data_IF_333704023332
#
_entry.id   IF_333704023332
#
_cell.length_a   1.000
_cell.length_b   1.000
_cell.length_c   1.000
_cell.angle_alpha   90.00
_cell.angle_beta   90.00
_cell.angle_gamma   90.00
#
_symmetry.space_group_name_H-M   'P 1'
#
loop_
_entity.id
_entity.type
_entity.pdbx_description
1 polymer ?
#
# COMPACT_ATOMS: atom_id res chain seq x y z
N UNK A 1 -6.22 -1.74 7.79
CA UNK A 1 -5.85 -1.45 7.12
C UNK A 1 -6.08 -2.59 5.90
N UNK A 2 -6.64 -1.09 4.45
CA UNK A 2 -7.28 -1.95 3.32
C UNK A 2 -6.19 -0.83 2.34
N UNK A 3 -5.81 -1.44 0.74
CA UNK A 3 -5.48 -1.29 -0.01
C UNK A 3 -6.26 -1.36 -1.29
N UNK A 4 -6.06 -0.80 -2.03
CA UNK A 4 -7.41 -0.31 -3.48
C UNK A 4 -6.29 -0.20 -4.67
N UNK A 5 -6.43 -0.95 -5.69
CA UNK A 5 -5.31 -0.57 -6.61
C UNK A 5 -6.28 -0.46 -8.09
N UNK A 6 -5.92 0.08 -8.67
CA UNK A 6 -6.41 0.23 -10.27
C UNK A 6 -5.10 0.49 -11.40
N UNK A 7 -5.35 -0.03 -12.14
CA UNK A 7 -4.79 0.16 -13.60
C UNK A 7 -5.52 0.66 -14.49
N UNK A 8 -4.37 1.58 -14.97
CA UNK A 8 -4.60 2.36 -16.03
C UNK A 8 -4.30 2.47 -17.25
N UNK A 9 -4.56 2.73 -18.44
CA UNK A 9 -3.34 2.95 -19.85
C UNK A 9 -2.44 3.74 -19.65
N UNK A 10 -2.17 4.90 -18.46
CA UNK A 10 -1.10 5.92 -17.72
C UNK A 10 -0.28 5.23 -17.12
N UNK A 11 -0.66 3.96 -16.15
CA UNK A 11 0.16 3.46 -14.91
C UNK A 11 -0.98 3.28 -13.81
N UNK A 12 -0.58 3.36 -12.60
CA UNK A 12 -1.07 2.44 -11.49
C UNK A 12 -1.57 3.79 -10.51
N UNK A 13 -2.91 3.37 -9.45
CA UNK A 13 -2.73 3.70 -8.55
C UNK A 13 -3.00 2.95 -7.18
N UNK A 14 -2.63 3.60 -6.17
CA UNK A 14 -2.44 2.48 -5.11
C UNK A 14 -3.08 3.78 -3.82
N UNK A 15 -4.07 3.16 -3.28
CA UNK A 15 -4.73 3.81 -2.34
C UNK A 15 -4.89 3.09 -1.28
N UNK A 16 -4.44 3.77 0.37
CA UNK A 16 -4.67 3.03 1.46
C UNK A 16 -5.70 3.64 2.25
N UNK A 17 -6.31 2.58 2.92
CA UNK A 17 -6.69 3.54 4.24
C UNK A 17 -7.37 2.79 5.25
N UNK A 18 -7.33 3.41 6.34
CA UNK A 18 -7.21 3.03 8.00
C UNK A 18 -6.17 2.50 8.31
N UNK A 19 -4.99 3.53 7.69
CA UNK A 19 -3.60 3.04 8.25
C UNK A 19 -2.96 4.37 9.04
N UNK A 20 -3.03 5.70 8.39
CA UNK A 20 -2.77 7.18 8.54
C UNK A 20 -3.20 7.31 9.97
N UNK A 21 -2.46 8.63 10.49
CA UNK A 21 -3.17 9.86 11.00
C UNK A 21 -3.76 10.65 10.70
N UNK A 22 -3.40 10.65 9.18
CA UNK A 22 -4.11 12.41 7.91
C UNK A 22 -4.91 10.94 7.15
N UNK A 23 -5.76 9.81 7.60
CA UNK A 23 -6.30 9.43 6.43
C UNK A 23 -6.34 8.88 5.54
N UNK A 24 -6.71 8.88 4.59
CA UNK A 24 -6.55 8.32 3.11
C UNK A 24 -4.91 8.83 2.57
N UNK A 25 -4.34 7.85 2.01
CA UNK A 25 -3.48 8.60 1.19
C UNK A 25 -2.78 7.64 -0.06
N UNK A 26 -2.13 8.22 -1.30
CA UNK A 26 -1.59 7.57 -1.85
C UNK A 26 -0.18 6.92 -1.61
N UNK A 27 0.04 5.61 -2.02
CA UNK A 27 1.20 5.15 -1.67
C UNK A 27 2.36 5.51 -3.31
N UNK A 28 2.56 6.67 -3.64
CA UNK A 28 3.78 6.84 -4.57
C UNK A 28 4.55 5.85 -5.15
N UNK A 29 5.51 5.12 -4.02
CA UNK A 29 6.50 4.11 -4.54
C UNK A 29 5.98 3.21 -5.14
N UNK A 30 5.00 2.60 -4.47
CA UNK A 30 4.36 1.59 -5.28
C UNK A 30 3.59 1.21 -6.35
N UNK A 31 3.19 3.07 -6.64
CA UNK A 31 2.80 3.73 -7.91
C UNK A 31 3.50 3.62 -9.04
N UNK A 32 4.66 3.84 -8.81
CA UNK A 32 5.88 3.98 -9.52
C UNK A 32 6.22 2.37 -10.04
N UNK A 33 6.86 1.63 -8.68
CA UNK A 33 6.94 0.01 -8.65
C UNK A 33 5.83 -0.72 -9.87
N UNK A 34 4.56 -0.27 -9.59
CA UNK A 34 3.61 -1.61 -10.36
C UNK A 34 3.30 -0.77 -11.51
N UNK A 35 3.78 0.12 -12.03
CA UNK A 35 3.85 1.40 -13.22
C UNK A 35 4.52 0.45 -14.33
N UNK A 36 5.64 0.43 -13.92
CA UNK A 36 6.81 -0.43 -14.99
C UNK A 36 6.34 -1.73 -14.53
N UNK A 37 5.94 -2.66 -13.75
CA UNK A 37 5.78 -3.75 -13.96
C UNK A 37 4.67 -4.19 -13.08
N UNK A 38 3.30 -4.57 -13.49
CA UNK A 38 2.15 -4.90 -12.75
C UNK A 38 2.07 -6.15 -12.00
N UNK A 39 3.10 -6.26 -11.71
CA UNK A 39 3.31 -7.51 -10.60
C UNK A 39 3.44 -7.73 -9.48
N UNK A 40 3.44 -8.69 -8.26
CA UNK A 40 3.41 -8.32 -7.02
C UNK A 40 4.84 -8.34 -6.22
N UNK A 41 5.40 -9.25 -6.80
CA UNK A 41 7.17 -8.71 -6.47
C UNK A 41 7.82 -7.70 -6.72
N UNK A 42 7.24 -6.64 -7.90
CA UNK A 42 7.79 -5.60 -7.79
C UNK A 42 7.44 -4.78 -6.67
N UNK A 43 6.61 -5.13 -5.42
CA UNK A 43 6.28 -4.15 -4.22
C UNK A 43 7.68 -4.81 -3.02
N UNK A 44 8.48 -6.00 -3.46
CA UNK A 44 8.97 -6.09 -2.51
C UNK A 44 10.54 -5.26 -2.05
N UNK A 45 10.67 -5.34 -1.03
CA UNK A 45 11.80 -4.17 -0.49
C UNK A 45 11.24 -2.46 0.00
N UNK A 46 9.94 -2.50 -0.67
CA UNK A 46 8.85 -0.98 -0.15
C UNK A 46 8.32 -0.85 1.19
N UNK A 47 8.59 -0.46 1.95
CA UNK A 47 8.06 -0.17 3.39
C UNK A 47 7.37 1.27 3.39
N UNK A 48 6.64 1.62 4.51
CA UNK A 48 5.94 3.15 4.77
C UNK A 48 6.99 3.04 6.31
N UNK A 49 6.78 4.14 6.32
CA UNK A 49 7.47 4.71 7.45
C UNK A 49 6.39 4.81 8.91
N UNK A 50 6.12 3.81 9.82
CA UNK A 50 5.11 3.65 10.86
C UNK A 50 5.45 4.67 11.69
N UNK A 51 5.72 5.89 11.73
CA UNK A 51 5.44 6.89 12.56
C UNK A 51 4.65 7.91 12.72
N UNK A 52 4.03 8.25 11.72
CA UNK A 52 3.14 8.57 11.52
C UNK A 52 1.21 7.56 11.10
N UNK A 53 1.67 6.24 11.29
CA UNK A 53 0.85 5.47 11.63
C UNK A 53 -0.29 5.44 12.70
N UNK A 54 -1.37 4.87 12.78
CA UNK A 54 -2.08 4.93 13.33
C UNK A 54 -1.89 3.88 14.92
N UNK A 55 -1.82 4.02 16.05
CA UNK A 55 -1.06 3.13 17.10
C UNK A 55 -2.33 2.95 17.99
N UNK A 56 -3.15 1.98 18.16
CA UNK A 56 -3.70 2.20 19.09
C UNK A 56 -4.23 0.51 19.61
N UNK A 57 -4.85 0.08 20.63
CA UNK A 57 -5.70 -1.70 20.95
C UNK A 57 -5.21 -2.02 19.99
N UNK A 58 -5.06 -2.21 18.83
CA UNK A 58 -5.48 -2.88 17.89
C UNK A 58 -4.59 -3.41 16.77
N UNK A 59 -3.07 -2.24 17.04
CA UNK A 59 -1.54 -2.26 16.55
C UNK A 59 -1.15 -1.27 16.91
N UNK A 60 0.15 -1.34 16.37
CA UNK A 60 1.34 0.03 16.56
C UNK A 60 1.44 -0.24 14.73
N UNK A 61 1.86 1.44 14.95
CA UNK A 61 2.09 2.00 13.32
C UNK A 61 3.04 1.22 12.55
N UNK A 62 4.00 0.45 13.38
CA UNK A 62 4.81 0.10 12.24
C UNK A 62 4.04 -1.27 11.83
N UNK A 63 2.95 -2.02 12.72
CA UNK A 63 2.19 -2.93 11.71
C UNK A 63 1.50 -2.70 10.97
N UNK A 64 0.63 -1.66 11.11
CA UNK A 64 0.46 -0.82 10.15
C UNK A 64 0.77 -0.80 8.80
N UNK A 65 1.88 -0.34 9.11
CA UNK A 65 2.82 0.14 7.39
C UNK A 65 3.16 -1.15 7.01
N UNK A 66 3.59 -2.29 7.98
CA UNK A 66 3.65 -3.81 7.06
C UNK A 66 2.36 -3.80 6.66
N UNK A 67 1.23 -4.38 7.38
CA UNK A 67 -0.02 -4.48 6.69
C UNK A 67 -0.33 -3.51 5.12
N UNK A 68 -0.12 -2.38 4.99
CA UNK A 68 -0.33 -1.27 3.85
C UNK A 68 0.67 -2.45 2.67
N UNK A 69 1.35 -3.09 2.80
CA UNK A 69 2.90 -3.86 1.51
C UNK A 69 1.89 -4.96 1.72
N UNK A 70 1.28 -6.03 2.65
CA UNK A 70 0.78 -7.33 2.83
C UNK A 70 -0.57 -6.90 1.96
N UNK A 71 -1.76 -6.04 2.31
CA UNK A 71 -2.79 -5.59 1.46
C UNK A 71 -2.43 -5.03 0.02
N UNK A 72 -1.65 -4.51 -0.25
CA UNK A 72 -1.38 -4.12 -1.64
C UNK A 72 -0.89 -5.13 -2.75
N UNK A 73 -0.15 -6.01 -2.32
CA UNK A 73 0.29 -7.52 -2.55
C UNK A 73 -1.08 -8.29 -3.37
N UNK A 74 -1.54 -8.43 -1.99
CA UNK A 74 -2.63 -9.06 -2.17
C UNK A 74 -3.68 -8.48 -3.06
N UNK A 75 -4.07 -7.65 -2.99
CA UNK A 75 -4.66 -6.44 -3.94
C UNK A 75 -4.41 -6.85 -5.65
N UNK A 76 -2.84 -6.39 -5.91
CA UNK A 76 -2.54 -6.78 -7.22
C UNK A 76 -2.66 -8.24 -7.52
N UNK A 77 -2.34 -9.59 -6.69
CA UNK A 77 -2.40 -10.81 -7.09
C UNK A 77 -3.78 -11.19 -7.19
N UNK A 78 -5.18 -10.10 -7.00
CA UNK A 78 -6.42 -10.54 -7.06
C UNK A 78 -6.89 -10.23 -8.24
N UNK A 79 -5.99 -9.18 -8.87
CA UNK A 79 -6.67 -8.03 -10.13
C UNK A 79 -5.93 -9.00 -11.43
N UNK A 80 -4.72 -9.21 -11.39
CA UNK A 80 -3.75 -9.87 -12.05
C UNK A 80 -4.52 -11.43 -12.31
#
# INVERSE_FOLDING_TARGET
VAAYVAQFSDGVRVAITGASNEGVFRWTEAEAALSERFDADALEGLTLDGGNMIGDLHGSGAYRAHLCGVMTRRAVQAIA
#
